data_IF_685947440149
#
_entry.id   IF_685947440149
#
_cell.length_a   1.000
_cell.length_b   1.000
_cell.length_c   1.000
_cell.angle_alpha   90.00
_cell.angle_beta   90.00
_cell.angle_gamma   90.00
#
_symmetry.space_group_name_H-M   'P 1'
#
loop_
_entity.id
_entity.type
_entity.pdbx_description
1 polymer ?
#
# COMPACT_ATOMS: atom_id res chain seq x y z
N UNK A 1 0.88 -12.56 12.07
CA UNK A 1 1.39 -12.03 13.00
C UNK A 1 0.50 -11.00 12.76
N UNK A 2 -0.49 -10.43 13.96
CA UNK A 2 -1.42 -9.10 13.41
C UNK A 2 -0.35 -8.09 13.57
N UNK A 3 -0.52 -7.22 12.93
CA UNK A 3 0.05 -5.81 12.61
C UNK A 3 -0.60 -4.66 13.67
N UNK A 4 0.78 -4.15 14.24
CA UNK A 4 -0.08 -3.63 15.86
C UNK A 4 0.17 -2.21 15.91
N UNK A 5 0.41 -1.61 14.24
CA UNK A 5 0.88 -0.43 14.28
C UNK A 5 0.86 -0.06 12.80
N UNK A 6 0.22 1.31 12.46
CA UNK A 6 -0.01 1.99 10.85
C UNK A 6 1.62 1.64 10.62
N UNK A 7 2.68 1.95 11.59
CA UNK A 7 4.12 1.71 10.49
C UNK A 7 4.37 -0.04 10.06
N UNK A 8 4.04 -0.77 10.76
CA UNK A 8 4.14 -1.69 10.68
C UNK A 8 3.14 -2.18 9.26
N UNK A 9 2.14 -2.04 9.40
CA UNK A 9 1.18 -2.10 8.08
C UNK A 9 1.85 -1.30 6.89
N UNK A 10 2.55 -0.13 6.54
CA UNK A 10 3.78 0.48 5.98
C UNK A 10 5.23 -0.61 5.29
N UNK A 11 5.59 -1.06 6.32
CA UNK A 11 6.48 -2.15 6.07
C UNK A 11 6.43 -2.85 5.01
N UNK A 12 4.93 -3.83 6.04
CA UNK A 12 4.53 -4.92 5.20
C UNK A 12 4.12 -4.32 3.80
N UNK A 13 3.27 -3.44 3.02
CA UNK A 13 3.20 -2.48 2.11
C UNK A 13 4.62 -2.64 1.26
N UNK A 14 5.45 -2.14 1.86
CA UNK A 14 6.50 -1.83 1.14
C UNK A 14 7.68 -3.08 0.60
N UNK A 15 7.52 -4.20 1.90
CA UNK A 15 8.49 -5.40 1.46
C UNK A 15 7.41 -5.99 0.55
N UNK A 16 6.32 -6.21 0.52
CA UNK A 16 5.42 -6.80 -0.29
C UNK A 16 5.54 -6.52 -1.40
N UNK A 17 5.77 -5.00 -2.10
CA UNK A 17 5.69 -4.53 -3.35
C UNK A 17 7.47 -5.15 -3.38
N UNK A 18 8.11 -4.94 -2.80
CA UNK A 18 9.52 -4.86 -3.08
C UNK A 18 9.60 -7.07 -3.44
N UNK A 19 9.06 -7.17 -2.57
CA UNK A 19 8.98 -9.23 -2.76
C UNK A 19 8.10 -9.29 -3.79
N UNK A 20 7.19 -9.06 -4.42
CA UNK A 20 6.85 -9.24 -5.98
C UNK A 20 7.24 -8.87 -6.63
N UNK A 21 7.61 -10.17 -7.04
CA UNK A 21 8.16 -10.35 -8.27
C UNK A 21 7.89 -10.37 -9.98
N UNK A 22 7.05 -8.79 -9.94
CA UNK A 22 6.13 -8.42 -10.53
C UNK A 22 7.20 -7.76 -11.37
N UNK A 23 7.36 -7.70 -12.94
CA UNK A 23 7.95 -6.50 -13.42
C UNK A 23 7.39 -5.64 -14.02
N UNK A 24 8.03 -4.44 -13.00
CA UNK A 24 7.53 -2.95 -13.21
C UNK A 24 7.95 -2.39 -14.40
N UNK A 25 7.22 -2.44 -15.27
CA UNK A 25 7.35 -1.57 -16.45
C UNK A 25 6.87 -0.31 -16.49
N UNK A 26 6.22 0.64 -15.68
CA UNK A 26 5.47 1.34 -15.35
C UNK A 26 5.17 1.75 -14.38
N UNK A 27 5.10 2.89 -13.96
CA UNK A 27 4.95 3.16 -12.97
C UNK A 27 3.51 3.67 -12.43
N UNK A 28 2.39 3.56 -13.50
CA UNK A 28 1.25 2.54 -13.09
C UNK A 28 1.19 1.25 -12.34
N UNK A 29 2.08 -0.04 -13.38
CA UNK A 29 2.33 -0.85 -12.70
C UNK A 29 2.48 -0.93 -11.25
N UNK A 30 3.50 -0.46 -11.03
CA UNK A 30 3.91 0.24 -9.38
C UNK A 30 2.98 0.46 -8.70
N UNK A 31 2.20 1.42 -8.84
CA UNK A 31 0.91 1.50 -7.92
C UNK A 31 -0.16 0.67 -8.15
N UNK A 32 -0.81 0.23 -8.84
CA UNK A 32 -1.90 -1.05 -9.15
C UNK A 32 -0.95 -1.76 -7.71
N UNK A 33 0.50 -2.39 -7.79
CA UNK A 33 0.94 -3.02 -7.11
C UNK A 33 0.73 -2.83 -5.88
N UNK A 34 1.08 -1.42 -5.19
CA UNK A 34 0.89 -0.63 -3.92
C UNK A 34 -0.74 -0.83 -3.87
N UNK A 35 -1.79 -0.58 -4.47
CA UNK A 35 -2.87 -0.80 -4.63
C UNK A 35 -3.53 -2.19 -3.68
N UNK A 36 -3.08 -3.15 -4.76
CA UNK A 36 -3.21 -4.61 -4.82
C UNK A 36 -2.91 -5.03 -3.19
N UNK A 37 -1.43 -4.38 -2.86
CA UNK A 37 -0.92 -4.85 -1.62
C UNK A 37 -1.36 -4.56 -0.41
N UNK A 38 -2.12 -3.44 -0.77
CA UNK A 38 -2.69 -2.20 0.68
C UNK A 38 -3.93 -3.20 0.96
N UNK A 39 -4.83 -3.56 -0.46
CA UNK A 39 -6.12 -4.15 -0.02
C UNK A 39 -5.76 -5.35 0.82
N UNK A 40 -4.79 -6.18 0.27
CA UNK A 40 -4.80 -7.33 0.82
C UNK A 40 -4.55 -7.33 2.44
N UNK A 41 -3.68 -6.28 2.99
CA UNK A 41 -3.07 -5.93 4.30
C UNK A 41 -4.24 -5.44 4.73
N UNK A 42 -5.40 -4.43 4.28
CA UNK A 42 -6.27 -3.76 4.90
C UNK A 42 -7.42 -5.66 5.34
N UNK A 43 -7.24 -6.43 4.42
CA UNK A 43 -8.12 -7.39 4.28
C UNK A 43 -7.82 -7.93 5.89
N UNK A 44 -6.49 -8.39 5.51
CA UNK A 44 -6.13 -9.56 6.46
C UNK A 44 -5.74 -8.61 7.77
N UNK A 45 -5.70 -7.73 8.02
CA UNK A 45 -5.68 -6.60 9.35
C UNK A 45 -6.79 -5.69 9.77
N UNK A 46 -8.31 -6.02 9.32
CA UNK A 46 -9.40 -5.41 9.37
C UNK A 46 -9.67 -5.81 10.46
N UNK A 47 -9.72 -6.64 11.09
CA UNK A 47 -10.22 -7.20 12.28
C UNK A 47 -9.10 -6.39 13.48
N UNK A 48 -8.12 -6.00 13.13
CA UNK A 48 -7.01 -5.89 13.93
C UNK A 48 -6.67 -4.59 14.27
N UNK A 49 -7.62 -3.64 13.97
CA UNK A 49 -7.52 -2.09 13.48
C UNK A 49 -8.87 -1.60 13.79
N UNK A 50 -8.95 -0.39 14.22
CA UNK A 50 -10.92 0.35 14.28
C UNK A 50 -11.09 0.44 12.69
N UNK A 51 -12.69 0.68 12.58
CA UNK A 51 -12.51 1.00 11.56
C UNK A 51 -12.35 2.17 10.45
N UNK A 52 -11.80 2.23 9.51
CA UNK A 52 -11.53 3.41 8.55
C UNK A 52 -9.98 3.89 9.11
N UNK A 53 -9.16 3.59 10.17
CA UNK A 53 -8.15 3.81 10.65
C UNK A 53 -7.11 3.63 9.46
N UNK A 54 -7.12 2.18 9.22
CA UNK A 54 -6.27 1.43 8.94
C UNK A 54 -6.45 1.88 7.28
N UNK A 55 -7.77 1.56 6.52
CA UNK A 55 -8.18 2.32 5.56
C UNK A 55 -7.48 3.54 5.12
N UNK A 56 -7.54 4.58 5.85
CA UNK A 56 -7.08 5.90 5.75
C UNK A 56 -5.84 6.26 6.21
N UNK A 57 -5.45 5.38 6.42
CA UNK A 57 -3.44 5.42 6.49
C UNK A 57 -3.21 5.16 4.68
N UNK A 58 -3.83 3.61 4.84
CA UNK A 58 -3.39 2.89 3.43
C UNK A 58 -3.53 3.89 2.21
N UNK A 59 -5.06 4.72 2.64
CA UNK A 59 -5.07 5.58 1.46
C UNK A 59 -4.44 6.73 1.17
N UNK A 60 -4.12 7.20 1.92
CA UNK A 60 -2.93 8.23 2.80
C UNK A 60 -1.75 8.01 1.59
N UNK A 61 -1.21 6.54 2.14
CA UNK A 61 0.12 6.27 1.26
C UNK A 61 0.03 6.29 -0.28
N UNK A 62 -1.08 5.24 -1.15
CA UNK A 62 -1.47 5.33 -1.90
C UNK A 62 -1.73 6.54 -3.01
N UNK A 63 -2.28 7.87 -2.32
CA UNK A 63 -2.37 9.04 -3.11
C UNK A 63 -1.11 9.94 -3.15
N UNK A 64 -0.17 9.66 -2.21
CA UNK A 64 1.17 9.98 -1.91
C UNK A 64 2.36 9.22 -3.11
N UNK A 65 1.73 7.61 -3.15
CA UNK A 65 2.75 7.23 -4.64
C UNK A 65 1.73 7.66 -5.21
N UNK A 66 0.90 7.60 -6.01
CA UNK A 66 0.49 8.04 -7.28
C UNK A 66 1.04 9.51 -7.76
N UNK A 67 1.05 10.73 -6.70
CA UNK A 67 1.29 11.73 -6.74
C UNK A 67 2.85 11.46 -7.62
N UNK A 68 3.61 10.64 -6.30
CA UNK A 68 5.16 11.10 -6.71
C UNK A 68 5.42 10.18 -8.32
N UNK A 69 4.69 8.30 -8.58
CA UNK A 69 5.41 8.00 -9.69
C UNK A 69 4.03 8.53 -11.14
N UNK A 70 3.15 8.99 -10.54
CA UNK A 70 1.69 9.48 -11.88
C UNK A 70 1.93 10.77 -12.14
N UNK A 71 1.95 11.62 -11.36
CA UNK A 71 2.11 13.07 -10.99
C UNK A 71 3.22 13.62 -11.47
N UNK A 72 3.88 13.09 -12.76
CA UNK A 72 4.66 13.78 -13.78
C UNK A 72 4.04 14.14 -14.91
N UNK A 73 3.43 14.66 -14.48
CA UNK A 73 2.26 15.77 -16.00
C UNK A 73 2.35 17.05 -14.80
N UNK A 74 3.26 17.98 -14.93
CA UNK A 74 3.30 19.15 -14.90
C UNK A 74 4.39 19.70 -16.19
#
# INVERSE_FOLDING_TARGET
MTIRSLAEASARLEEAVMNASIVIETPTDLYDLYEMTAIQILDSNFDAFPDGVLEGHLRSILEEKAIQLLGSIQ
#
